data_IF_916422396895
#
_entry.id   IF_916422396895
#
_cell.length_a   1.000
_cell.length_b   1.000
_cell.length_c   1.000
_cell.angle_alpha   90.00
_cell.angle_beta   90.00
_cell.angle_gamma   90.00
#
_symmetry.space_group_name_H-M   'P 1'
#
loop_
_entity.id
_entity.type
_entity.pdbx_description
1 polymer ?
#
# COMPACT_ATOMS: atom_id res chain seq x y z
N UNK A 1 -26.57 6.57 -5.62
CA UNK A 1 -26.06 7.74 -5.92
C UNK A 1 -25.69 7.81 -7.71
N UNK A 2 -25.11 6.22 -7.86
CA UNK A 2 -25.05 6.47 -9.41
C UNK A 2 -26.07 6.77 -10.48
N UNK A 3 -27.14 6.29 -10.37
CA UNK A 3 -28.32 6.93 -11.25
C UNK A 3 -28.91 8.68 -11.01
N UNK A 4 -28.57 8.78 -9.93
CA UNK A 4 -28.96 10.39 -9.63
C UNK A 4 -27.58 10.95 -10.64
N UNK A 5 -26.48 10.57 -9.95
CA UNK A 5 -25.54 11.46 -10.76
C UNK A 5 -25.24 11.05 -12.28
N UNK A 6 -25.37 10.51 -12.48
CA UNK A 6 -25.42 9.96 -14.33
C UNK A 6 -25.39 11.25 -15.45
N UNK A 7 -24.93 11.64 -16.44
CA UNK A 7 -25.61 12.37 -17.47
C UNK A 7 -26.18 11.43 -18.07
N UNK A 8 -27.70 11.79 -18.71
CA UNK A 8 -28.62 11.52 -19.01
C UNK A 8 -28.71 10.76 -20.80
N UNK A 9 -27.93 12.08 -20.98
CA UNK A 9 -27.79 11.78 -22.48
C UNK A 9 -26.24 10.69 -23.00
N UNK A 10 -25.48 10.37 -22.28
CA UNK A 10 -24.68 9.56 -22.43
C UNK A 10 -24.21 8.20 -21.71
N UNK A 11 -24.86 8.24 -20.76
CA UNK A 11 -24.68 6.82 -19.34
C UNK A 11 -25.84 6.39 -19.28
N UNK A 12 -25.85 5.02 -19.39
CA UNK A 12 -26.83 4.05 -18.95
C UNK A 12 -26.20 3.34 -17.57
N UNK A 13 -26.89 3.16 -16.96
CA UNK A 13 -26.17 2.46 -15.27
C UNK A 13 -27.24 1.39 -15.59
N UNK A 14 -26.97 0.05 -15.52
CA UNK A 14 -27.36 -1.17 -14.54
C UNK A 14 -27.08 -1.70 -13.33
N UNK A 15 -27.73 -1.55 -12.74
CA UNK A 15 -27.89 -2.04 -10.92
C UNK A 15 -27.64 -3.44 -10.99
N UNK A 16 -27.04 -4.29 -10.53
CA UNK A 16 -27.00 -5.33 -10.26
C UNK A 16 -27.22 -5.73 -8.20
N UNK A 17 -28.15 -6.66 -8.18
CA UNK A 17 -28.47 -7.11 -6.66
C UNK A 17 -27.69 -8.60 -6.27
N UNK A 18 -27.52 -8.27 -4.86
CA UNK A 18 -26.47 -9.38 -4.71
C UNK A 18 -25.14 -10.81 -5.27
N UNK A 19 -24.86 -11.21 -4.44
CA UNK A 19 -23.90 -12.17 -5.03
C UNK A 19 -23.96 -12.74 -6.66
N UNK A 20 -23.63 -12.51 -7.61
CA UNK A 20 -23.07 -12.75 -8.90
C UNK A 20 -23.12 -14.32 -8.53
N UNK A 21 -23.63 -15.12 -9.92
CA UNK A 21 -23.59 -16.52 -9.70
C UNK A 21 -22.30 -17.05 -10.20
N UNK A 22 -21.24 -17.70 -9.56
CA UNK A 22 -20.04 -18.41 -10.21
C UNK A 22 -20.72 -18.66 -11.78
N UNK A 23 -20.01 -18.56 -12.76
CA UNK A 23 -20.28 -18.98 -13.84
C UNK A 23 -18.93 -19.99 -14.51
N UNK A 24 -17.90 -19.74 -13.49
CA UNK A 24 -17.32 -21.31 -13.76
C UNK A 24 -17.09 -22.54 -12.87
N UNK A 25 -18.23 -22.46 -12.62
CA UNK A 25 -18.74 -23.65 -11.48
C UNK A 25 -20.23 -23.97 -12.45
N UNK A 26 -20.41 -23.10 -12.63
CA UNK A 26 -21.71 -23.52 -13.19
C UNK A 26 -22.13 -23.66 -14.10
N UNK A 27 -23.27 -24.83 -14.49
CA UNK A 27 -23.87 -25.01 -16.23
C UNK A 27 -24.46 -24.38 -16.68
N UNK A 28 -24.39 -24.00 -18.05
CA UNK A 28 -24.61 -23.14 -18.96
C UNK A 28 -26.50 -23.07 -18.30
N UNK A 29 -27.06 -24.02 -18.42
CA UNK A 29 -28.64 -23.86 -18.37
C UNK A 29 -28.96 -22.99 -16.78
N UNK A 30 -27.73 -23.20 -15.51
CA UNK A 30 -27.30 -22.07 -14.13
C UNK A 30 -27.44 -20.64 -14.73
N UNK A 31 -26.50 -20.65 -15.78
CA UNK A 31 -26.03 -19.40 -16.04
C UNK A 31 -27.11 -18.50 -16.52
N UNK A 32 -27.86 -19.15 -17.08
CA UNK A 32 -29.01 -18.84 -18.13
C UNK A 32 -30.05 -18.08 -17.60
N UNK A 33 -30.71 -19.20 -16.24
CA UNK A 33 -31.55 -18.99 -15.80
C UNK A 33 -31.26 -17.40 -14.47
N UNK A 34 -29.95 -17.51 -14.03
CA UNK A 34 -29.69 -16.50 -13.45
C UNK A 34 -29.84 -14.97 -14.09
N UNK A 35 -31.15 -14.52 -13.21
CA UNK A 35 -31.53 -13.05 -13.47
C UNK A 35 -30.91 -11.62 -14.04
N UNK A 36 -30.22 -11.99 -13.30
CA UNK A 36 -28.50 -10.77 -13.04
C UNK A 36 -27.98 -11.21 -14.34
N UNK A 37 -27.85 -12.25 -15.02
CA UNK A 37 -26.90 -12.56 -15.86
C UNK A 37 -27.89 -12.32 -17.51
N UNK A 38 -29.06 -12.70 -17.19
CA UNK A 38 -30.17 -12.46 -18.67
C UNK A 38 -30.31 -10.77 -18.78
N UNK A 39 -30.28 -10.66 -17.73
CA UNK A 39 -30.23 -8.90 -17.59
C UNK A 39 -29.10 -7.78 -18.08
N UNK A 40 -28.13 -8.56 -17.67
CA UNK A 40 -26.66 -8.05 -18.30
C UNK A 40 -27.18 -7.94 -19.84
N UNK A 41 -26.74 -9.58 -20.40
CA UNK A 41 -26.87 -9.98 -22.00
C UNK A 41 -28.03 -9.17 -22.67
N UNK A 42 -29.04 -8.83 -21.88
CA UNK A 42 -30.09 -8.08 -22.36
C UNK A 42 -29.75 -6.80 -22.55
N UNK A 43 -28.82 -6.14 -21.39
CA UNK A 43 -28.66 -4.89 -21.47
C UNK A 43 -27.47 -4.70 -22.71
N UNK A 44 -26.52 -5.24 -22.74
CA UNK A 44 -25.31 -5.06 -23.96
C UNK A 44 -25.80 -5.64 -25.36
N UNK A 45 -27.00 -6.47 -25.37
CA UNK A 45 -28.00 -6.55 -26.62
C UNK A 45 -27.08 -7.65 -27.64
N UNK A 46 -25.73 -8.30 -27.31
CA UNK A 46 -24.69 -9.26 -28.33
C UNK A 46 -25.80 -10.82 -28.32
N UNK A 47 -26.65 -11.10 -27.28
CA UNK A 47 -26.64 -12.45 -26.85
C UNK A 47 -25.19 -13.28 -26.37
N UNK A 48 -25.76 -14.59 -26.53
CA UNK A 48 -24.71 -15.71 -25.79
C UNK A 48 -24.29 -16.52 -26.75
N UNK A 49 -23.27 -17.08 -26.71
CA UNK A 49 -22.70 -18.16 -27.52
C UNK A 49 -23.09 -18.86 -28.91
N UNK A 50 -23.95 -19.24 -29.31
CA UNK A 50 -24.58 -19.58 -30.65
C UNK A 50 -25.62 -18.48 -31.22
N UNK A 51 -25.89 -17.89 -30.43
CA UNK A 51 -26.80 -16.20 -30.88
C UNK A 51 -26.21 -14.74 -30.32
N UNK A 52 -24.96 -15.17 -30.09
CA UNK A 52 -23.41 -14.12 -29.99
C UNK A 52 -23.13 -13.32 -31.13
N UNK A 53 -23.46 -11.72 -31.37
CA UNK A 53 -23.23 -11.28 -32.57
C UNK A 53 -22.67 -10.12 -31.97
N UNK A 54 -21.21 -9.75 -31.81
CA UNK A 54 -20.48 -8.32 -31.17
C UNK A 54 -21.44 -6.96 -32.27
N UNK A 55 -21.64 -7.51 -33.34
CA UNK A 55 -22.30 -5.89 -34.57
C UNK A 55 -23.54 -5.39 -33.74
N UNK A 56 -24.26 -6.76 -32.64
CA UNK A 56 -25.59 -6.03 -31.92
C UNK A 56 -25.11 -5.59 -30.57
N UNK A 57 -24.08 -5.44 -30.40
CA UNK A 57 -23.20 -4.40 -29.42
C UNK A 57 -23.69 -2.72 -28.77
N UNK A 58 -24.71 -2.80 -27.97
CA UNK A 58 -25.58 -1.73 -27.97
C UNK A 58 -24.21 -0.50 -27.36
N UNK A 59 -23.08 -0.92 -26.35
CA UNK A 59 -22.50 -0.09 -25.47
C UNK A 59 -20.71 -0.17 -25.82
N UNK A 60 -20.64 0.29 -26.49
CA UNK A 60 -18.79 0.42 -27.37
C UNK A 60 -17.81 0.65 -25.93
N UNK A 61 -18.55 1.03 -24.65
CA UNK A 61 -17.80 1.45 -23.38
C UNK A 61 -18.94 0.96 -22.00
N UNK A 62 -18.21 0.03 -21.73
CA UNK A 62 -18.65 -1.15 -20.62
C UNK A 62 -17.59 -0.79 -19.52
N UNK A 63 -18.39 0.02 -18.21
CA UNK A 63 -16.89 0.33 -17.04
C UNK A 63 -18.23 0.02 -15.97
N UNK A 64 -17.26 -1.41 -15.71
CA UNK A 64 -17.53 -2.17 -14.38
C UNK A 64 -16.96 -1.56 -12.77
N UNK A 65 -17.71 -0.75 -12.08
CA UNK A 65 -17.71 0.14 -11.14
C UNK A 65 -18.21 -0.72 -9.98
N UNK A 66 -17.25 -1.34 -8.87
CA UNK A 66 -17.25 -2.04 -7.84
C UNK A 66 -16.70 -1.00 -6.61
N UNK A 67 -17.14 -1.76 -5.53
CA UNK A 67 -16.60 -0.90 -3.98
C UNK A 67 -15.40 -1.27 -4.02
N UNK A 68 -13.92 -0.35 -3.25
CA UNK A 68 -12.76 -0.93 -2.79
C UNK A 68 -12.82 -2.02 -1.84
N UNK A 69 -13.41 -2.67 -1.16
CA UNK A 69 -13.57 -3.65 -0.26
C UNK A 69 -13.34 -4.99 -1.25
N UNK A 70 -13.02 -6.48 -0.47
CA UNK A 70 -13.35 -7.47 -0.48
C UNK A 70 -14.31 -7.93 -1.24
N UNK A 71 -16.01 -7.44 -1.29
CA UNK A 71 -16.95 -8.17 -1.39
C UNK A 71 -16.81 -7.75 -3.21
N UNK A 72 -16.19 -6.56 -3.37
CA UNK A 72 -16.70 -5.61 -4.71
C UNK A 72 -15.21 -6.06 -5.72
N UNK A 73 -14.32 -6.52 -4.94
CA UNK A 73 -13.68 -7.38 -6.07
C UNK A 73 -14.16 -8.61 -6.44
N UNK A 74 -14.68 -9.49 -5.14
CA UNK A 74 -15.18 -10.69 -5.55
C UNK A 74 -16.26 -10.51 -6.90
N UNK A 75 -17.14 -9.34 -6.75
CA UNK A 75 -18.22 -9.19 -7.68
C UNK A 75 -17.52 -8.97 -9.20
N UNK A 76 -16.18 -8.20 -8.83
CA UNK A 76 -15.37 -7.72 -10.09
C UNK A 76 -14.92 -9.12 -10.85
N UNK A 77 -14.42 -9.55 -9.95
CA UNK A 77 -13.66 -10.98 -10.50
C UNK A 77 -14.53 -11.64 -11.13
N UNK A 78 -15.86 -12.21 -10.40
CA UNK A 78 -17.10 -12.95 -11.20
C UNK A 78 -17.71 -12.38 -12.79
N UNK A 79 -17.31 -10.81 -12.57
CA UNK A 79 -18.04 -9.93 -13.53
C UNK A 79 -17.02 -10.55 -15.06
N UNK A 80 -15.84 -10.18 -14.83
CA UNK A 80 -14.59 -10.47 -15.52
C UNK A 80 -14.56 -11.91 -15.82
N UNK A 81 -14.63 -12.87 -15.03
CA UNK A 81 -15.04 -14.46 -15.89
C UNK A 81 -16.20 -14.74 -16.70
N UNK A 82 -17.09 -13.75 -16.40
CA UNK A 82 -18.03 -13.97 -17.01
C UNK A 82 -17.96 -13.57 -18.86
N UNK A 83 -17.46 -12.14 -18.90
CA UNK A 83 -17.02 -11.44 -19.72
C UNK A 83 -16.20 -12.24 -19.81
N UNK A 84 -15.18 -12.94 -19.79
CA UNK A 84 -13.89 -13.52 -20.40
C UNK A 84 -14.54 -15.38 -21.09
N UNK A 85 -15.05 -15.67 -20.49
CA UNK A 85 -15.97 -17.27 -20.80
C UNK A 85 -17.17 -17.30 -21.69
N UNK A 86 -17.82 -16.03 -21.49
CA UNK A 86 -19.33 -15.98 -22.40
C UNK A 86 -19.00 -14.27 -23.78
N UNK A 87 -18.16 -13.89 -23.76
CA UNK A 87 -18.14 -12.18 -24.06
C UNK A 87 -16.67 -12.35 -24.39
N UNK A 88 -16.05 -13.08 -25.14
CA UNK A 88 -14.01 -13.03 -25.13
C UNK A 88 -14.18 -12.11 -26.28
N UNK A 89 -15.29 -11.42 -27.48
CA UNK A 89 -14.94 -10.69 -28.30
C UNK A 89 -15.05 -9.38 -28.03
N UNK A 90 -15.99 -8.86 -26.76
CA UNK A 90 -15.87 -7.91 -25.82
C UNK A 90 -14.60 -6.89 -25.48
N UNK A 91 -13.89 -8.01 -24.59
CA UNK A 91 -13.25 -7.57 -24.39
C UNK A 91 -11.69 -7.61 -25.21
N UNK A 92 -11.87 -8.27 -26.34
CA UNK A 92 -10.63 -8.36 -27.54
C UNK A 92 -10.98 -7.15 -28.11
N UNK A 93 -12.28 -6.94 -28.24
CA UNK A 93 -12.73 -5.56 -29.25
C UNK A 93 -12.19 -4.08 -28.14
N UNK A 94 -11.71 -4.86 -26.50
CA UNK A 94 -10.99 -3.38 -26.15
C UNK A 94 -12.67 -2.36 -25.16
N UNK A 95 -13.84 -2.98 -25.26
CA UNK A 95 -15.03 -2.21 -25.00
C UNK A 95 -15.10 -2.52 -23.41
N UNK A 96 -14.02 -3.30 -22.66
CA UNK A 96 -14.86 -3.44 -21.07
C UNK A 96 -13.57 -2.71 -20.18
N UNK A 97 -13.56 -1.95 -19.08
CA UNK A 97 -13.10 -1.12 -18.52
C UNK A 97 -13.68 -1.14 -17.30
N UNK A 98 -12.61 -0.93 -16.06
CA UNK A 98 -12.66 -0.97 -14.71
C UNK A 98 -12.72 0.45 -14.12
N UNK A 99 -13.74 0.94 -13.51
CA UNK A 99 -13.47 2.12 -12.90
C UNK A 99 -12.57 2.71 -11.76
N UNK A 100 -11.53 3.12 -11.65
CA UNK A 100 -11.10 3.32 -10.29
C UNK A 100 -11.48 5.05 -9.54
N UNK A 101 -12.64 4.44 -8.73
CA UNK A 101 -12.75 5.78 -7.73
C UNK A 101 -11.82 5.68 -6.56
N UNK A 102 -11.75 7.14 -6.29
CA UNK A 102 -10.89 7.60 -4.97
C UNK A 102 -10.98 6.71 -3.84
N UNK A 103 -9.95 6.07 -3.34
CA UNK A 103 -9.57 6.14 -1.75
C UNK A 103 -10.13 6.90 -0.26
N UNK A 104 -9.71 8.16 -1.09
CA UNK A 104 -9.43 9.32 0.25
C UNK A 104 -9.89 10.37 -0.34
N UNK A 105 -10.64 11.38 0.43
CA UNK A 105 -11.00 12.48 0.23
C UNK A 105 -10.11 13.58 1.18
N UNK A 106 -9.23 14.43 0.77
CA UNK A 106 -8.69 15.32 1.91
C UNK A 106 -8.67 16.34 1.59
N UNK A 107 -9.05 16.88 3.14
CA UNK A 107 -9.22 18.73 2.93
C UNK A 107 -8.78 19.67 4.08
N UNK A 108 -8.10 20.74 3.38
CA UNK A 108 -7.60 21.83 4.30
C UNK A 108 -8.63 23.23 4.01
N UNK A 109 -9.18 23.88 5.12
CA UNK A 109 -9.96 24.48 5.06
C UNK A 109 -10.84 24.43 3.82
N UNK A 110 -10.38 25.05 2.90
CA UNK A 110 -11.68 24.97 1.90
C UNK A 110 -11.49 24.50 0.67
N UNK A 111 -10.25 23.85 0.49
CA UNK A 111 -9.68 23.39 -0.54
C UNK A 111 -10.27 21.66 0.00
N UNK A 112 -10.68 20.84 -1.15
CA UNK A 112 -10.49 19.50 -0.98
C UNK A 112 -10.38 18.49 -2.46
N UNK A 113 -9.05 17.70 -2.10
CA UNK A 113 -8.38 16.77 -2.91
C UNK A 113 -9.15 15.24 -2.89
N UNK A 114 -9.37 14.35 -3.88
CA UNK A 114 -9.57 13.00 -3.99
C UNK A 114 -8.49 12.38 -4.45
N UNK A 115 -7.98 11.60 -3.57
CA UNK A 115 -6.79 10.80 -3.65
C UNK A 115 -7.07 9.25 -3.98
N UNK A 116 -6.00 8.99 -4.84
CA UNK A 116 -6.86 7.25 -5.41
C UNK A 116 -6.76 5.87 -4.47
N UNK A 117 -5.23 6.20 -3.78
CA UNK A 117 -4.48 5.38 -3.22
C UNK A 117 -3.71 5.59 -2.21
N UNK A 118 -3.50 4.50 -1.16
CA UNK A 118 -2.61 4.42 0.04
C UNK A 118 -1.51 5.38 -0.43
N UNK A 119 -0.31 5.13 -1.33
CA UNK A 119 1.13 5.77 -2.01
C UNK A 119 0.23 7.24 -2.39
N UNK A 120 -0.93 7.97 -2.66
CA UNK A 120 -1.08 8.94 -3.18
C UNK A 120 -1.46 10.07 -2.23
N UNK A 121 -2.08 8.79 -0.63
CA UNK A 121 -1.97 9.89 0.30
C UNK A 121 -0.96 10.16 1.00
N UNK A 122 0.65 9.14 1.13
CA UNK A 122 1.52 8.53 1.78
C UNK A 122 2.17 10.58 0.87
N UNK A 123 2.05 10.32 -0.55
CA UNK A 123 2.75 11.56 -1.09
C UNK A 123 2.15 12.63 -0.70
N UNK A 124 0.71 12.97 -0.55
CA UNK A 124 0.44 13.77 -0.46
C UNK A 124 0.91 14.61 0.80
N UNK A 125 1.33 13.45 1.88
CA UNK A 125 0.97 14.24 2.82
C UNK A 125 2.77 14.27 3.36
N UNK A 126 3.39 13.83 2.38
CA UNK A 126 5.01 13.99 2.52
C UNK A 126 4.85 15.28 1.98
N UNK A 127 4.65 15.57 0.89
CA UNK A 127 4.61 17.08 0.27
C UNK A 127 4.22 17.94 1.23
N UNK A 128 2.86 17.78 1.62
CA UNK A 128 2.12 18.81 2.68
C UNK A 128 3.54 18.88 3.47
N UNK A 129 3.75 17.85 4.19
CA UNK A 129 4.91 18.33 5.57
C UNK A 129 6.16 18.69 5.09
N UNK A 130 6.72 18.40 4.23
CA UNK A 130 7.74 19.15 4.11
C UNK A 130 7.51 21.10 3.51
N UNK A 131 6.31 21.48 3.17
CA UNK A 131 5.93 22.38 3.19
C UNK A 131 6.04 23.51 4.17
N UNK A 132 7.05 24.58 4.36
CA UNK A 132 7.14 25.02 5.28
C UNK A 132 8.27 24.51 6.35
N UNK A 133 8.48 23.64 5.96
CA UNK A 133 9.84 22.69 7.33
C UNK A 133 10.97 22.82 7.13
N UNK A 134 11.93 22.90 7.80
CA UNK A 134 13.24 22.67 7.83
C UNK A 134 13.86 21.98 8.34
N UNK A 135 14.82 21.10 8.41
CA UNK A 135 15.81 19.89 8.77
C UNK A 135 17.25 20.33 9.72
N UNK A 136 17.27 20.68 10.46
CA UNK A 136 18.43 21.41 10.89
C UNK A 136 19.38 20.32 11.82
N UNK A 137 20.43 20.55 11.44
CA UNK A 137 21.75 19.07 11.53
C UNK A 137 22.81 19.68 12.99
N UNK A 138 23.20 19.85 13.34
CA UNK A 138 24.18 20.10 14.48
C UNK A 138 23.74 21.91 14.84
N UNK A 139 22.88 22.00 14.12
CA UNK A 139 22.40 23.41 14.77
C UNK A 139 22.80 24.05 13.63
N UNK A 140 23.48 24.31 12.87
CA UNK A 140 23.97 24.40 11.69
C UNK A 140 23.98 24.74 10.57
N UNK A 141 23.23 23.46 10.01
CA UNK A 141 23.07 22.89 8.73
C UNK A 141 21.76 22.97 8.58
N UNK A 142 21.25 23.71 7.32
CA UNK A 142 19.95 23.55 7.21
C UNK A 142 19.29 23.21 6.21
N UNK A 143 18.75 22.13 5.99
CA UNK A 143 17.99 21.40 4.76
C UNK A 143 16.77 22.26 4.37
N UNK A 144 16.42 22.32 3.18
CA UNK A 144 14.81 23.11 2.93
C UNK A 144 14.64 22.53 1.36
N UNK A 145 13.03 22.83 0.99
CA UNK A 145 12.67 23.06 -0.33
C UNK A 145 13.16 21.11 -0.86
N UNK A 146 13.84 21.27 -1.74
CA UNK A 146 13.82 19.79 -2.86
C UNK A 146 15.15 19.55 -2.41
N UNK A 147 15.87 19.76 -1.32
CA UNK A 147 17.13 19.25 -0.55
C UNK A 147 16.66 18.57 0.31
N UNK A 148 15.33 18.69 1.16
CA UNK A 148 14.62 18.46 1.88
C UNK A 148 13.90 17.25 1.55
N UNK A 149 13.06 17.34 0.15
CA UNK A 149 12.21 16.33 -0.63
C UNK A 149 13.72 15.63 -0.70
N UNK A 150 14.52 15.78 -1.38
CA UNK A 150 15.54 14.64 -1.82
C UNK A 150 16.02 13.41 -0.42
N UNK A 151 16.19 14.28 0.67
CA UNK A 151 16.45 13.30 1.60
C UNK A 151 15.20 12.22 2.15
N UNK A 152 14.43 13.39 1.89
CA UNK A 152 12.95 12.68 2.58
C UNK A 152 12.65 11.17 1.90
N UNK A 153 12.83 11.35 0.29
CA UNK A 153 12.54 10.40 -0.48
C UNK A 153 13.54 9.23 -0.32
N UNK A 154 14.73 9.50 -0.21
CA UNK A 154 16.12 8.80 0.37
C UNK A 154 15.55 7.95 1.63
N UNK A 155 15.11 8.51 2.31
CA UNK A 155 14.52 8.25 3.22
C UNK A 155 13.35 7.29 3.63
N UNK A 156 12.50 7.18 2.87
CA UNK A 156 11.36 6.58 2.55
C UNK A 156 11.55 5.39 2.18
N UNK A 157 12.28 5.59 1.02
CA UNK A 157 13.21 3.98 0.24
C UNK A 157 13.74 2.81 1.77
N UNK A 158 14.70 3.52 2.55
CA UNK A 158 15.11 2.67 3.63
C UNK A 158 14.45 2.59 4.67
N UNK A 159 13.35 3.16 5.06
CA UNK A 159 12.20 3.00 5.80
C UNK A 159 11.48 1.93 5.83
N UNK A 160 11.21 1.53 4.21
CA UNK A 160 10.41 -0.03 3.78
C UNK A 160 11.61 -0.92 3.81
N UNK A 161 12.90 -0.50 3.73
CA UNK A 161 13.61 -1.76 3.78
C UNK A 161 13.91 -2.07 5.44
N UNK A 162 13.68 -0.95 6.15
CA UNK A 162 13.95 -1.33 8.21
C UNK A 162 12.57 -1.96 8.14
N UNK A 163 11.14 -1.73 7.88
CA UNK A 163 10.11 -2.33 8.28
C UNK A 163 9.92 -3.55 7.80
N UNK A 164 10.79 -4.11 6.89
CA UNK A 164 10.60 -5.42 5.69
C UNK A 164 11.80 -6.27 7.25
N UNK A 165 12.69 -6.11 7.57
CA UNK A 165 13.77 -6.34 8.30
C UNK A 165 13.08 -7.00 10.04
N UNK A 166 11.99 -5.47 10.44
CA UNK A 166 11.38 -5.15 11.61
C UNK A 166 10.45 -6.28 11.86
N UNK A 167 10.68 -7.73 11.16
CA UNK A 167 9.29 -8.88 11.30
C UNK A 167 9.70 -9.50 12.83
N UNK A 168 10.79 -9.95 13.31
CA UNK A 168 11.22 -9.97 14.33
C UNK A 168 11.86 -9.54 15.15
N UNK A 169 11.98 -8.41 15.15
CA UNK A 169 12.55 -7.34 16.16
C UNK A 169 12.15 -5.79 16.16
N UNK A 170 12.49 -5.14 16.97
CA UNK A 170 11.71 -3.33 17.08
C UNK A 170 12.71 -2.83 16.00
N UNK A 171 11.45 -1.93 15.06
CA UNK A 171 11.95 -1.10 14.57
C UNK A 171 13.18 -0.26 14.58
N UNK A 172 12.85 0.73 15.79
CA UNK A 172 14.24 1.25 16.12
C UNK A 172 15.52 0.45 16.28
N UNK A 173 15.51 -0.94 17.02
CA UNK A 173 16.67 -1.83 17.02
C UNK A 173 17.38 -1.78 15.38
N UNK A 174 16.41 -2.17 15.05
CA UNK A 174 16.84 -2.93 13.39
C UNK A 174 17.37 -0.97 12.32
N UNK A 175 16.61 -0.20 12.46
CA UNK A 175 17.21 0.93 12.06
C UNK A 175 18.79 1.77 12.59
N UNK A 176 18.68 1.10 14.36
CA UNK A 176 20.35 1.46 14.92
C UNK A 176 21.45 0.59 14.21
N UNK A 177 21.07 -0.86 13.88
CA UNK A 177 21.94 -1.18 13.76
C UNK A 177 22.32 -1.30 12.07
N UNK A 178 21.65 -0.80 11.35
CA UNK A 178 21.52 -0.15 10.12
C UNK A 178 22.76 1.29 10.02
N UNK A 179 22.28 1.91 10.70
CA UNK A 179 22.90 3.37 10.77
C UNK A 179 24.18 2.97 11.73
N UNK A 180 24.54 2.08 12.57
CA UNK A 180 25.61 1.90 13.21
C UNK A 180 26.29 0.83 12.12
N UNK A 181 25.83 0.67 10.79
CA UNK A 181 27.29 -0.43 10.54
C UNK A 181 26.53 -1.81 10.59
N UNK A 182 25.69 -2.19 10.79
CA UNK A 182 26.05 -3.65 11.46
C UNK A 182 25.35 -4.55 10.04
N UNK A 183 25.51 -4.14 8.98
CA UNK A 183 24.75 -4.98 7.94
C UNK A 183 26.16 -4.51 7.10
N UNK A 184 26.97 -3.88 6.84
CA UNK A 184 28.26 -4.36 6.30
C UNK A 184 28.99 -5.15 6.20
N UNK A 185 29.63 -5.68 4.90
CA UNK A 185 30.04 -6.86 5.18
C UNK A 185 31.04 -6.92 6.14
N UNK A 186 31.55 -7.99 6.84
CA UNK A 186 32.48 -8.18 7.96
C UNK A 186 32.14 -7.47 9.12
N UNK A 187 31.01 -6.35 9.37
CA UNK A 187 30.89 -6.03 10.54
C UNK A 187 31.24 -6.33 11.65
N UNK A 188 30.45 -7.99 12.18
CA UNK A 188 30.28 -8.51 13.11
C UNK A 188 30.95 -9.72 12.49
N UNK A 189 32.54 -10.06 11.80
CA UNK A 189 33.49 -11.01 11.81
C UNK A 189 34.45 -11.58 12.85
N UNK A 190 34.11 -11.15 13.97
CA UNK A 190 34.40 -11.55 15.57
C UNK A 190 33.73 -10.79 16.75
N UNK A 191 34.03 -11.31 17.70
CA UNK A 191 33.28 -11.03 18.82
C UNK A 191 33.56 -9.71 19.19
N UNK A 192 34.90 -9.16 19.02
CA UNK A 192 34.72 -7.82 19.46
C UNK A 192 34.41 -7.01 18.97
N UNK A 193 34.53 -7.24 17.71
CA UNK A 193 33.98 -6.34 16.74
C UNK A 193 32.24 -6.06 16.77
N UNK A 194 31.69 -7.56 16.80
CA UNK A 194 30.19 -7.58 16.85
C UNK A 194 29.71 -7.11 18.61
N UNK A 195 30.71 -6.98 19.82
CA UNK A 195 29.71 -6.71 20.76
C UNK A 195 30.52 -5.12 21.23
N UNK A 196 31.51 -4.65 20.53
CA UNK A 196 31.40 -2.97 19.99
C UNK A 196 30.80 -2.13 19.60
N UNK A 197 29.83 -3.26 18.26
CA UNK A 197 28.67 -2.79 17.51
C UNK A 197 27.24 -2.92 18.14
N UNK A 198 27.36 -3.79 18.60
CA UNK A 198 26.46 -4.03 19.84
C UNK A 198 25.94 -3.07 21.05
N UNK A 199 27.40 -2.53 21.28
CA UNK A 199 27.18 -1.64 22.31
C UNK A 199 27.04 0.16 21.81
N UNK A 200 26.96 0.24 20.56
CA UNK A 200 27.33 1.38 20.10
C UNK A 200 25.48 1.45 19.65
N UNK A 201 24.87 0.15 19.33
CA UNK A 201 23.50 0.24 19.41
C UNK A 201 22.87 0.43 20.42
N UNK A 202 23.18 0.10 21.20
CA UNK A 202 22.52 0.24 22.62
C UNK A 202 22.29 1.78 23.29
N UNK A 203 23.67 1.84 23.34
CA UNK A 203 23.98 3.67 23.32
C UNK A 203 22.58 4.21 22.81
N UNK A 204 22.95 4.41 21.13
CA UNK A 204 21.94 4.66 20.22
C UNK A 204 20.44 5.24 20.72
N UNK A 205 20.02 3.46 21.06
CA UNK A 205 18.74 3.32 21.58
C UNK A 205 18.37 4.13 22.84
N UNK A 206 19.51 4.22 23.88
CA UNK A 206 19.46 4.63 25.09
C UNK A 206 18.99 6.31 24.87
N UNK A 207 19.90 6.96 24.05
CA UNK A 207 20.15 8.29 24.03
C UNK A 207 18.63 8.88 23.30
N UNK A 208 17.73 7.93 22.21
CA UNK A 208 16.32 7.98 21.71
C UNK A 208 15.19 7.99 23.00
N UNK A 209 15.36 7.49 24.22
CA UNK A 209 14.72 7.48 25.24
C UNK A 209 14.26 5.94 25.51
N UNK A 210 14.45 5.59 24.88
CA UNK A 210 14.81 4.10 24.72
C UNK A 210 15.54 3.59 25.80
N UNK A 211 16.02 3.90 26.81
CA UNK A 211 16.50 3.27 28.21
C UNK A 211 16.55 2.15 28.57
N UNK A 212 17.65 1.26 28.84
CA UNK A 212 17.65 -0.49 29.57
C UNK A 212 18.09 -0.83 29.17
N UNK A 213 18.78 -0.84 27.32
CA UNK A 213 19.63 -1.65 26.27
C UNK A 213 21.02 -2.33 27.35
N UNK A 214 20.65 -3.87 26.68
CA UNK A 214 22.33 -3.79 27.60
C UNK A 214 22.16 -5.33 26.36
N UNK A 215 23.66 -5.44 26.05
CA UNK A 215 24.40 -6.44 24.82
C UNK A 215 25.26 -7.46 25.42
N UNK A 216 25.56 -8.47 24.97
CA UNK A 216 26.74 -9.38 25.22
C UNK A 216 26.73 -10.07 23.30
N UNK A 217 27.61 -10.61 22.82
CA UNK A 217 28.27 -11.10 22.10
C UNK A 217 27.86 -12.84 22.53
N UNK A 218 28.06 -13.97 22.11
CA UNK A 218 27.94 -15.21 22.18
C UNK A 218 29.31 -15.55 21.75
N UNK A 219 30.04 -16.63 21.89
CA UNK A 219 31.13 -17.20 21.22
C UNK A 219 30.87 -17.39 19.40
N UNK A 220 29.94 -17.76 19.34
CA UNK A 220 29.47 -18.08 18.00
C UNK A 220 29.57 -16.63 17.00
N UNK A 221 29.54 -15.32 17.97
CA UNK A 221 29.51 -14.23 16.89
C UNK A 221 28.04 -14.03 17.10
N UNK A 222 27.27 -14.35 18.11
CA UNK A 222 25.89 -13.80 18.00
C UNK A 222 25.62 -12.32 18.63
N UNK A 223 24.83 -11.57 18.77
CA UNK A 223 24.25 -10.65 19.58
C UNK A 223 23.05 -11.22 20.18
N UNK A 224 23.40 -10.87 21.52
CA UNK A 224 21.67 -11.02 22.11
C UNK A 224 21.21 -9.27 22.72
N UNK A 225 20.56 -8.83 22.60
CA UNK A 225 20.24 -7.56 23.29
C UNK A 225 18.90 -7.72 24.27
N UNK A 226 18.62 -7.13 25.39
CA UNK A 226 18.38 -7.08 26.46
C UNK A 226 17.73 -5.88 26.39
N UNK A 227 16.10 -5.93 26.85
CA UNK A 227 15.66 -4.56 26.79
C UNK A 227 14.87 -4.66 28.17
N UNK A 228 15.20 -3.58 29.12
CA UNK A 228 14.73 -3.65 29.98
C UNK A 228 13.28 -2.69 30.05
N UNK A 229 12.21 -3.28 29.65
CA UNK A 229 10.44 -2.46 29.94
C UNK A 229 10.01 -2.75 31.20
N UNK A 230 9.84 -1.89 32.15
CA UNK A 230 9.51 -1.78 33.63
C UNK A 230 10.15 -3.14 34.25
N UNK A 231 9.25 -4.21 34.81
CA UNK A 231 9.56 -5.76 35.29
C UNK A 231 10.17 -6.43 34.52
N UNK A 232 9.45 -6.13 33.44
CA UNK A 232 9.83 -7.31 31.76
C UNK A 232 11.16 -6.84 31.06
N UNK A 233 12.01 -8.13 31.32
CA UNK A 233 13.38 -8.04 30.39
C UNK A 233 12.84 -8.74 29.31
N UNK A 234 12.91 -8.01 27.76
CA UNK A 234 12.69 -8.78 26.75
C UNK A 234 13.98 -9.08 25.82
N UNK A 235 14.33 -9.98 25.43
CA UNK A 235 15.38 -10.38 25.00
C UNK A 235 14.94 -10.80 23.15
N UNK A 236 16.17 -10.00 22.46
CA UNK A 236 16.25 -9.91 21.02
C UNK A 236 17.69 -10.70 20.57
N UNK A 237 17.57 -11.59 19.93
CA UNK A 237 18.57 -12.44 19.77
C UNK A 237 19.11 -11.82 18.31
N UNK A 238 20.07 -11.32 17.65
CA UNK A 238 20.85 -11.11 16.57
C UNK A 238 21.33 -12.21 15.18
N UNK A 239 20.25 -13.04 14.94
CA UNK A 239 21.33 -14.19 13.92
C UNK A 239 21.81 -13.61 12.90
N UNK A 240 22.98 -14.19 12.04
CA UNK A 240 23.88 -13.18 11.68
C UNK A 240 23.59 -13.79 10.41
N UNK A 241 22.32 -14.51 9.95
CA UNK A 241 21.39 -14.44 8.87
C UNK A 241 21.06 -13.49 8.72
N UNK A 242 20.49 -12.31 9.13
CA UNK A 242 19.76 -11.08 9.07
C UNK A 242 20.34 -9.93 8.75
N UNK A 243 22.20 -10.02 9.45
CA UNK A 243 23.29 -9.03 8.64
C UNK A 243 23.49 -9.32 7.19
N UNK A 244 23.20 -10.67 7.14
CA UNK A 244 23.67 -11.78 5.43
C UNK A 244 22.16 -11.58 4.42
N UNK A 245 21.10 -10.79 4.87
CA UNK A 245 20.22 -10.90 3.93
C UNK A 245 20.46 -9.72 2.90
N UNK A 246 19.59 -10.26 1.98
CA UNK A 246 19.43 -9.23 0.86
C UNK A 246 19.14 -7.69 0.73
N UNK A 247 17.79 -7.39 1.39
CA UNK A 247 17.60 -6.54 2.29
C UNK A 247 18.55 -5.66 3.00
N UNK A 248 19.00 -6.54 4.01
CA UNK A 248 20.00 -5.94 4.54
C UNK A 248 21.33 -4.79 4.21
N UNK A 249 22.14 -5.80 3.40
CA UNK A 249 22.76 -5.43 2.29
C UNK A 249 21.95 -3.55 1.34
N UNK A 250 21.17 -3.76 0.64
CA UNK A 250 20.23 -2.87 0.32
C UNK A 250 20.32 -1.85 1.27
N UNK A 251 20.12 -1.83 2.28
CA UNK A 251 19.72 -0.80 3.41
C UNK A 251 20.95 -0.23 3.80
N UNK A 252 22.25 -0.85 3.58
CA UNK A 252 23.43 -0.32 3.90
C UNK A 252 24.00 0.57 2.74
N UNK A 253 23.83 0.03 2.27
CA UNK A 253 24.34 1.12 0.47
C UNK A 253 23.55 1.90 0.55
N UNK A 254 22.06 2.15 1.01
CA UNK A 254 20.88 3.31 1.04
C UNK A 254 21.20 3.82 1.44
N UNK A 255 21.66 3.72 3.21
CA UNK A 255 22.22 4.52 4.19
C UNK A 255 23.33 4.91 4.26
N UNK A 256 24.54 4.45 3.33
CA UNK A 256 26.14 5.00 2.81
C UNK A 256 25.66 6.43 2.16
N UNK A 257 24.33 6.25 1.80
CA UNK A 257 24.10 8.35 0.82
C UNK A 257 24.19 9.03 2.20
N UNK A 258 23.47 8.82 3.04
CA UNK A 258 22.91 9.61 4.50
C UNK A 258 23.20 9.86 5.38
N UNK A 259 23.56 8.42 6.42
CA UNK A 259 23.69 7.92 7.26
C UNK A 259 24.65 8.81 8.13
N UNK A 260 26.00 9.62 7.65
CA UNK A 260 26.43 10.66 8.26
C UNK A 260 25.53 11.77 8.86
N UNK A 261 24.12 12.29 8.09
CA UNK A 261 23.21 13.03 8.50
C UNK A 261 22.80 12.61 10.17
N UNK A 262 22.22 11.31 10.14
CA UNK A 262 21.80 10.86 11.67
C UNK A 262 22.63 10.39 12.40
N UNK A 263 24.00 10.91 12.45
CA UNK A 263 25.09 10.79 13.39
C UNK A 263 24.98 11.85 14.13
N UNK A 264 24.81 13.08 13.48
CA UNK A 264 24.13 14.46 14.00
C UNK A 264 22.60 14.51 14.27
N UNK A 265 23.13 15.27 15.66
CA UNK A 265 21.68 16.12 16.36
C UNK A 265 20.62 16.37 14.79
N UNK A 266 19.79 15.91 14.82
CA UNK A 266 18.42 16.68 13.81
C UNK A 266 17.70 16.47 14.10
N UNK A 267 16.77 18.06 14.05
CA UNK A 267 15.39 18.46 14.20
C UNK A 267 14.74 18.97 13.00
N UNK A 268 13.63 18.14 12.77
CA UNK A 268 12.75 18.79 12.25
C UNK A 268 11.76 20.24 12.97
N UNK A 269 11.93 20.94 11.77
CA UNK A 269 11.15 22.17 12.25
C UNK A 269 9.85 23.00 11.55
N UNK A 270 9.24 23.26 12.53
CA UNK A 270 7.91 23.81 11.06
C UNK A 270 7.10 24.78 12.26
N UNK A 271 6.83 25.83 11.86
CA UNK A 271 6.34 26.96 12.52
C UNK A 271 7.04 26.57 13.84
N UNK A 272 6.23 26.86 14.99
CA UNK A 272 6.42 26.53 16.12
C UNK A 272 6.61 24.96 17.11
N UNK A 273 6.63 24.18 15.80
CA UNK A 273 6.75 22.59 16.12
C UNK A 273 8.42 22.08 16.04
N UNK A 274 9.17 21.68 16.74
CA UNK A 274 10.40 21.33 16.68
C UNK A 274 10.12 19.26 16.98
N UNK A 275 10.69 18.49 15.99
CA UNK A 275 10.68 17.13 16.10
C UNK A 275 11.79 16.47 15.98
N UNK A 276 12.21 16.03 17.05
CA UNK A 276 13.86 15.39 17.25
C UNK A 276 13.59 14.28 16.05
N UNK A 277 14.64 14.14 15.09
CA UNK A 277 14.76 12.99 14.41
C UNK A 277 16.21 12.39 14.33
N UNK A 278 15.89 11.38 14.39
CA UNK A 278 17.20 10.03 14.82
C UNK A 278 17.85 9.19 13.97
N UNK A 279 17.12 9.35 12.73
CA UNK A 279 17.08 8.36 11.52
C UNK A 279 15.71 8.24 10.50
N UNK A 280 16.08 7.90 9.40
CA UNK A 280 15.43 7.44 8.41
C UNK A 280 13.87 7.46 8.82
N UNK A 281 13.17 6.58 9.08
CA UNK A 281 11.83 6.17 10.30
C UNK A 281 11.25 7.33 10.62
N UNK A 282 12.35 7.70 11.72
CA UNK A 282 11.86 9.13 12.28
C UNK A 282 11.53 10.36 11.33
N UNK A 283 12.52 10.42 10.65
CA UNK A 283 12.45 12.36 9.89
C UNK A 283 11.20 11.27 8.69
N UNK A 284 10.52 10.50 8.47
CA UNK A 284 9.33 9.79 7.44
C UNK A 284 8.08 10.08 8.32
N UNK A 285 8.11 9.48 9.32
CA UNK A 285 7.16 9.63 10.46
C UNK A 285 6.72 11.38 10.77
N UNK A 286 7.98 11.92 11.19
CA UNK A 286 7.84 13.12 11.39
C UNK A 286 7.35 14.22 10.45
N UNK A 287 7.65 13.65 9.12
CA UNK A 287 7.04 15.05 8.19
C UNK A 287 5.48 14.19 7.44
N UNK A 288 5.26 12.74 7.64
CA UNK A 288 3.97 12.72 7.76
C UNK A 288 2.92 13.27 9.02
N UNK A 289 3.69 13.26 9.86
CA UNK A 289 2.75 13.52 11.41
C UNK A 289 2.38 15.50 11.07
N UNK A 290 3.49 16.34 10.14
CA UNK A 290 3.29 17.41 10.16
C UNK A 290 2.76 17.63 8.62
N UNK A 291 2.70 16.66 7.93
CA UNK A 291 1.76 16.60 6.72
C UNK A 291 0.16 15.95 7.12
N UNK A 292 -0.40 15.72 8.13
CA UNK A 292 -1.49 15.37 8.27
C UNK A 292 -2.13 16.65 9.11
N UNK A 293 -1.09 17.27 10.23
CA UNK A 293 -1.83 18.47 10.61
C UNK A 293 -2.75 19.68 9.97
N UNK A 294 -4.25 19.64 10.59
CA UNK A 294 -4.50 20.49 9.88
C UNK A 294 -5.27 19.90 8.61
N UNK A 295 -5.08 18.68 8.03
CA UNK A 295 -6.21 18.04 7.16
C UNK A 295 -7.68 17.14 7.73
N UNK A 296 -8.43 17.43 7.61
CA UNK A 296 -9.47 16.31 7.42
C UNK A 296 -9.54 15.32 6.54
N UNK A 297 -9.24 14.12 7.00
CA UNK A 297 -8.89 12.40 5.63
C UNK A 297 -10.29 11.77 6.18
N UNK A 298 -11.06 11.92 4.98
CA UNK A 298 -11.97 10.91 4.29
C UNK A 298 -11.63 9.47 4.25
N UNK A 299 -11.68 8.36 4.10
CA UNK A 299 -11.02 7.09 3.39
C UNK A 299 -13.05 6.70 3.26
N UNK A 300 -13.21 6.21 1.87
CA UNK A 300 -14.08 5.58 1.20
C UNK A 300 -13.93 4.11 1.48
N UNK A 301 -14.94 3.21 1.65
CA UNK A 301 -14.76 2.02 1.92
C UNK A 301 -15.45 1.58 0.41
N UNK A 302 -16.66 2.59 0.32
CA UNK A 302 -17.57 1.82 -0.71
C UNK A 302 -18.34 2.87 -1.50
N UNK A 303 -18.70 3.15 -3.07
CA UNK A 303 -19.36 4.11 -3.70
C UNK A 303 -20.34 4.45 -3.36
N UNK A 304 -21.04 3.79 -2.29
CA UNK A 304 -22.10 4.43 -1.50
C UNK A 304 -22.15 5.35 -0.28
N UNK A 305 -20.92 5.63 -0.08
CA UNK A 305 -20.66 7.01 0.79
C UNK A 305 -20.62 8.22 0.44
N UNK A 306 -20.59 8.15 -1.36
CA UNK A 306 -19.94 8.97 -2.07
C UNK A 306 -21.57 10.02 -2.43
N UNK A 307 -22.03 11.27 -2.21
CA UNK A 307 -22.88 11.70 -2.24
C UNK A 307 -23.15 11.36 -4.01
N UNK A 308 -24.06 11.83 -4.88
CA UNK A 308 -24.34 11.90 -6.11
C UNK A 308 -23.64 12.83 -7.00
N UNK A 309 -22.69 13.88 -6.60
CA UNK A 309 -22.24 14.67 -6.90
C UNK A 309 -20.95 14.79 -6.96
N UNK A 310 -20.16 14.24 -5.44
CA UNK A 310 -19.34 13.57 -6.01
C UNK A 310 -18.50 12.19 -6.47
N UNK A 311 -19.72 11.48 -7.16
CA UNK A 311 -19.74 10.31 -7.68
C UNK A 311 -19.40 10.28 -9.28
N UNK A 312 -20.08 11.73 -9.32
CA UNK A 312 -19.87 12.44 -10.67
C UNK A 312 -18.54 12.82 -11.03
N UNK A 313 -18.05 13.66 -10.38
CA UNK A 313 -16.94 14.48 -10.08
C UNK A 313 -15.41 13.38 -10.11
N UNK A 314 -15.38 12.28 -9.71
CA UNK A 314 -14.49 11.28 -9.18
C UNK A 314 -14.59 10.28 -10.73
N UNK A 315 -15.79 9.97 -10.20
CA UNK A 315 -15.51 8.02 -11.21
C UNK A 315 -16.38 8.49 -12.16
N UNK A 316 -17.63 9.12 -13.10
CA UNK A 316 -18.53 9.28 -13.30
C UNK A 316 -18.14 10.28 -14.43
N UNK A 317 -17.38 11.69 -14.71
CA UNK A 317 -17.08 12.73 -15.47
C UNK A 317 -16.04 12.09 -16.32
N UNK A 318 -16.49 12.30 -18.19
CA UNK A 318 -15.69 11.70 -18.76
C UNK A 318 -14.26 12.06 -18.77
N UNK A 319 -13.92 13.58 -18.12
CA UNK A 319 -12.94 14.38 -18.22
C UNK A 319 -11.71 14.52 -17.29
N UNK A 320 -12.34 13.88 -15.98
CA UNK A 320 -11.77 13.49 -14.88
C UNK A 320 -11.66 11.74 -14.60
N UNK A 321 -12.31 11.30 -14.72
CA UNK A 321 -12.30 9.25 -14.09
C UNK A 321 -11.24 9.07 -14.99
N UNK A 322 -11.00 8.17 -13.91
CA UNK A 322 -9.89 7.05 -14.34
C UNK A 322 -10.20 5.70 -14.86
N UNK A 323 -9.78 4.94 -15.87
CA UNK A 323 -10.47 3.64 -16.15
C UNK A 323 -9.14 3.02 -16.43
N UNK A 324 -9.12 1.75 -16.20
CA UNK A 324 -8.18 0.77 -16.65
C UNK A 324 -9.01 0.04 -17.76
N UNK A 325 -8.53 -0.21 -19.17
CA UNK A 325 -9.19 -0.85 -19.66
C UNK A 325 -8.24 -2.89 -19.52
N UNK A 326 -9.76 -3.47 -19.80
CA UNK A 326 -9.48 -4.60 -19.80
C UNK A 326 -8.93 -5.34 -21.16
N UNK A 327 -7.86 -5.91 -20.95
CA UNK A 327 -7.08 -6.75 -21.96
C UNK A 327 -6.65 -8.44 -21.78
N UNK A 328 -6.67 -9.46 -22.76
CA UNK A 328 -6.78 -10.82 -22.58
C UNK A 328 -5.26 -11.18 -22.19
N UNK A 329 -4.73 -10.52 -21.94
CA UNK A 329 -3.30 -11.07 -21.71
C UNK A 329 -3.06 -11.02 -19.78
N UNK A 330 -4.03 -9.73 -19.72
CA UNK A 330 -4.74 -9.88 -17.86
C UNK A 330 -5.16 -11.15 -17.48
N UNK A 331 -5.64 -11.86 -18.77
CA UNK A 331 -6.80 -13.18 -18.53
C UNK A 331 -6.23 -14.74 -17.93
N UNK A 332 -4.76 -15.07 -18.20
CA UNK A 332 -3.81 -16.31 -17.84
C UNK A 332 -3.69 -16.09 -16.25
N UNK A 333 -3.31 -14.40 -16.04
CA UNK A 333 -3.03 -14.09 -14.58
C UNK A 333 -3.94 -14.27 -13.51
N UNK A 334 -5.61 -13.94 -14.23
CA UNK A 334 -6.70 -13.87 -13.61
C UNK A 334 -7.27 -15.18 -13.28
N UNK A 335 -6.76 -16.51 -14.07
CA UNK A 335 -7.16 -17.62 -14.04
C UNK A 335 -6.65 -18.79 -12.80
N UNK A 336 -5.07 -18.01 -12.79
CA UNK A 336 -4.30 -18.41 -11.76
C UNK A 336 -4.51 -17.79 -10.40
N UNK A 337 -4.65 -16.75 -10.16
CA UNK A 337 -5.07 -16.11 -9.03
C UNK A 337 -6.62 -16.68 -8.41
N UNK A 338 -7.71 -16.82 -9.69
CA UNK A 338 -8.95 -16.94 -9.09
C UNK A 338 -8.72 -18.88 -9.05
N UNK A 339 -7.94 -19.44 -9.33
CA UNK A 339 -7.70 -21.70 -9.27
C UNK A 339 -7.53 -21.11 -7.78
N UNK A 340 -6.40 -20.21 -7.21
CA UNK A 340 -5.97 -20.23 -5.90
C UNK A 340 -6.63 -19.45 -5.03
N UNK A 341 -7.38 -18.71 -5.33
CA UNK A 341 -8.71 -18.17 -4.39
C UNK A 341 -10.01 -19.05 -4.61
N UNK A 342 -10.23 -19.57 -5.37
CA UNK A 342 -11.56 -20.31 -5.44
C UNK A 342 -11.48 -21.71 -5.78
N UNK A 343 -10.53 -21.94 -5.23
CA UNK A 343 -9.93 -23.93 -5.51
C UNK A 343 -10.26 -24.54 -4.23
N UNK A 344 -10.94 -25.95 -3.97
CA UNK A 344 -11.37 -26.56 -3.28
C UNK A 344 -9.86 -26.66 -2.14
N UNK A 345 -9.29 -26.30 -2.14
CA UNK A 345 -7.85 -26.36 -1.86
C UNK A 345 -8.03 -25.41 -0.61
N UNK A 346 -8.04 -25.31 0.70
CA UNK A 346 -8.41 -24.34 1.79
C UNK A 346 -6.74 -23.28 2.05
N UNK A 347 -5.22 -24.38 2.23
CA UNK A 347 -4.22 -23.95 2.31
C UNK A 347 -3.91 -23.04 1.29
N UNK A 348 -3.64 -23.01 0.50
CA UNK A 348 -3.20 -22.17 -0.99
C UNK A 348 -3.80 -20.90 -0.55
N UNK A 349 -5.53 -20.78 -0.73
CA UNK A 349 -6.00 -20.06 -0.29
C UNK A 349 -5.58 -19.23 1.34
N UNK A 350 -5.64 -19.88 2.03
CA UNK A 350 -5.21 -19.20 3.31
C UNK A 350 -3.64 -18.37 3.41
N UNK A 351 -2.66 -19.06 2.38
CA UNK A 351 -1.47 -18.75 2.55
C UNK A 351 -1.59 -17.54 1.59
N UNK A 352 -2.77 -17.21 0.28
CA UNK A 352 -2.84 -16.03 -0.43
C UNK A 352 -2.81 -14.95 0.21
N UNK A 353 -4.13 -15.29 1.11
CA UNK A 353 -4.59 -13.95 1.69
C UNK A 353 -3.96 -13.93 3.40
N UNK A 354 -3.07 -14.99 3.65
CA UNK A 354 -2.08 -14.49 4.36
C UNK A 354 -1.02 -13.78 4.49
N UNK A 355 -0.23 -13.58 2.95
CA UNK A 355 0.81 -13.56 2.32
C UNK A 355 0.37 -11.79 1.73
N UNK A 356 -0.40 -12.03 1.43
CA UNK A 356 -1.27 -10.63 0.62
C UNK A 356 -1.72 -9.65 1.78
N UNK A 357 -2.23 -10.56 2.87
CA UNK A 357 -3.02 -9.43 4.06
C UNK A 357 -1.74 -8.71 4.97
N UNK A 358 -0.57 -9.28 4.32
CA UNK A 358 0.85 -8.51 5.28
C UNK A 358 1.38 -7.36 4.14
N UNK A 359 0.79 -7.22 2.73
CA UNK A 359 0.60 -5.72 2.30
C UNK A 359 -0.35 -5.39 2.55
N UNK A 360 -1.39 -5.10 3.48
CA UNK A 360 -2.76 -4.66 3.63
C UNK A 360 -2.82 -4.49 5.46
N UNK A 361 -1.26 -4.06 5.78
CA UNK A 361 -1.32 -3.74 7.51
C UNK A 361 -1.80 -2.48 7.91
N UNK A 362 -2.96 -1.69 6.97
CA UNK A 362 -3.70 -0.94 7.46
C UNK A 362 -5.28 -1.24 7.42
N UNK A 363 -5.31 -2.33 7.91
CA UNK A 363 -6.63 -2.23 8.37
C UNK A 363 -7.02 -2.93 10.03
N UNK A 364 -7.09 -2.09 10.82
CA UNK A 364 -7.93 -1.96 11.90
C UNK A 364 -8.15 -0.65 12.22
N UNK A 365 -9.24 -0.47 13.19
CA UNK A 365 -10.24 -0.69 13.93
C UNK A 365 -11.25 -0.35 13.30
#
# INVERSE_FOLDING_TARGET
SAKQGRDRATQAILPLRGKILNVERARLDKVLSSQEIGTLITALGTGIRDDFDIAKLRYHKIIIMTDADVDGSHIRTLLLTFFYRHLPQVVEGGFLYIAQPPLYKVKRGQKERYLKDDEALENHLIATGIDDSTLVINEERRLEGEELTGLVEHARTARSMVLSLSRRHPVEMVEALALTGAFAEGAMSDETAALTLGQEVARRLGERGQGGWQVHATDEGELIFHHQLGERRVRHRLEPALARAPEARRLAEALARMGDIFDASCTLERKDQQMRVDGPVSLVESVLQLGRKGLSIQRYKGLGEMNPGQLWETTLDPEIRSLIQVRIDHADEADDIFTTLMGDVVEPRREFIQDNALKVVNLDI
#
